data_IF_452733973683
#
_entry.id   IF_452733973683
#
_cell.length_a   1.000
_cell.length_b   1.000
_cell.length_c   1.000
_cell.angle_alpha   90.00
_cell.angle_beta   90.00
_cell.angle_gamma   90.00
#
_symmetry.space_group_name_H-M   'P 1'
#
loop_
_entity.id
_entity.type
_entity.pdbx_description
1 polymer ?
#
# COMPACT_ATOMS: atom_id res chain seq x y z
N UNK A 1 63.51 45.42 25.49
CA UNK A 1 63.21 46.85 24.77
C UNK A 1 61.56 46.22 24.22
N UNK A 2 60.87 46.07 25.07
CA UNK A 2 59.63 47.56 25.09
C UNK A 2 58.58 48.06 24.07
N UNK A 3 57.76 48.08 23.71
CA UNK A 3 56.49 48.31 23.73
C UNK A 3 55.17 47.88 23.55
N UNK A 4 54.16 47.94 23.83
CA UNK A 4 53.06 48.16 24.71
C UNK A 4 52.19 49.21 23.38
N UNK A 5 51.59 48.71 22.44
CA UNK A 5 50.36 49.47 22.31
C UNK A 5 48.90 48.71 22.37
N UNK A 6 48.34 49.47 23.26
CA UNK A 6 47.00 49.28 23.76
C UNK A 6 46.00 49.90 22.77
N UNK A 7 45.08 49.56 21.86
CA UNK A 7 44.12 50.27 21.53
C UNK A 7 42.59 50.19 22.12
N UNK A 8 42.03 51.33 22.69
CA UNK A 8 40.68 50.86 22.90
C UNK A 8 39.49 51.54 21.67
N UNK A 9 38.86 50.00 21.93
CA UNK A 9 37.44 50.25 21.03
C UNK A 9 36.10 50.58 22.18
N UNK A 10 36.09 51.45 21.78
CA UNK A 10 34.61 51.75 22.56
C UNK A 10 33.70 51.16 21.92
N UNK A 11 32.97 51.04 23.29
CA UNK A 11 31.36 50.55 22.44
C UNK A 11 30.69 51.53 22.57
N UNK A 12 29.87 50.98 21.10
CA UNK A 12 28.67 52.07 21.04
C UNK A 12 27.77 51.31 21.00
N UNK A 13 26.58 51.57 22.23
CA UNK A 13 25.22 51.00 22.09
C UNK A 13 24.09 51.96 21.77
N UNK A 14 23.67 50.66 20.39
CA UNK A 14 22.73 50.94 19.75
C UNK A 14 21.47 50.48 20.69
N UNK A 15 20.74 51.06 21.27
CA UNK A 15 19.39 50.54 21.84
C UNK A 15 18.50 50.77 21.03
N UNK A 16 17.60 49.18 20.53
CA UNK A 16 16.72 48.66 19.40
C UNK A 16 15.70 48.78 20.36
N UNK A 17 14.54 49.91 20.12
CA UNK A 17 13.18 49.32 20.77
C UNK A 17 12.48 48.91 20.10
N UNK A 18 11.85 47.86 21.35
CA UNK A 18 11.02 46.58 20.90
C UNK A 18 9.94 47.33 20.61
N UNK A 19 8.89 47.50 19.83
CA UNK A 19 7.61 47.65 20.04
C UNK A 19 6.81 46.56 20.11
N UNK A 20 6.10 46.20 21.01
CA UNK A 20 5.21 44.59 21.37
C UNK A 20 3.76 45.58 20.72
N UNK A 21 3.64 45.03 19.58
CA UNK A 21 2.75 45.37 19.25
C UNK A 21 2.20 43.81 19.51
N UNK A 22 0.58 43.20 20.58
CA UNK A 22 0.16 42.54 21.23
C UNK A 22 -1.00 42.23 20.08
N UNK A 23 -1.26 41.06 19.16
CA UNK A 23 -2.46 40.62 18.79
C UNK A 23 -2.91 39.77 19.88
N UNK A 24 -4.22 39.88 19.74
CA UNK A 24 -4.72 39.50 20.54
C UNK A 24 -5.89 38.16 19.55
N UNK A 25 -4.98 37.20 19.15
CA UNK A 25 -6.29 36.05 18.52
C UNK A 25 -7.82 36.32 19.47
N UNK A 26 -8.68 36.45 18.61
CA UNK A 26 -9.83 36.09 19.28
C UNK A 26 -10.21 34.25 18.81
N UNK A 27 -10.04 33.60 19.51
CA UNK A 27 -10.60 31.88 19.49
C UNK A 27 -11.69 32.01 18.45
N UNK A 28 -12.15 32.50 17.75
CA UNK A 28 -13.65 32.10 17.21
C UNK A 28 -14.22 30.87 17.43
N UNK A 29 -14.63 30.75 18.68
CA UNK A 29 -15.53 28.86 18.41
C UNK A 29 -16.41 28.69 17.92
N UNK A 30 -16.27 27.60 17.40
CA UNK A 30 -16.67 26.91 16.43
C UNK A 30 -17.96 26.21 17.06
N UNK A 31 -19.13 26.55 16.68
CA UNK A 31 -20.82 26.37 17.50
C UNK A 31 -20.60 24.94 17.03
N UNK A 32 -21.28 24.03 18.04
CA UNK A 32 -21.59 22.64 18.18
C UNK A 32 -23.02 22.63 17.32
N UNK A 33 -22.05 21.62 16.22
CA UNK A 33 -23.40 21.33 15.19
C UNK A 33 -24.24 19.90 15.89
N UNK A 34 -25.37 20.17 15.80
CA UNK A 34 -26.41 19.65 16.16
C UNK A 34 -26.71 18.34 15.30
N UNK A 35 -26.52 17.65 15.96
CA UNK A 35 -27.11 16.14 15.51
C UNK A 35 -28.50 16.05 15.25
N UNK A 36 -28.91 16.36 14.40
CA UNK A 36 -30.44 16.33 13.94
C UNK A 36 -30.14 15.15 13.00
N UNK A 37 -31.06 14.16 13.02
CA UNK A 37 -31.15 13.02 13.05
C UNK A 37 -31.21 12.02 11.19
N UNK A 38 -30.58 11.36 11.53
CA UNK A 38 -30.09 11.22 10.08
C UNK A 38 -31.19 10.26 9.26
N UNK A 39 -32.40 11.17 8.77
CA UNK A 39 -33.20 10.72 7.06
C UNK A 39 -31.78 10.48 6.66
N UNK A 40 -31.99 9.19 5.97
CA UNK A 40 -31.64 8.88 4.23
C UNK A 40 -31.85 9.73 3.44
N UNK A 41 -30.95 10.82 2.99
CA UNK A 41 -31.07 11.44 1.93
C UNK A 41 -30.24 10.41 1.10
N UNK A 42 -30.66 10.23 0.00
CA UNK A 42 -30.04 9.90 -1.10
C UNK A 42 -28.96 10.90 -1.67
N UNK A 43 -27.92 10.81 -1.46
CA UNK A 43 -26.59 12.13 -1.52
C UNK A 43 -26.22 11.75 -2.87
N UNK A 44 -27.01 12.56 -3.76
CA UNK A 44 -26.38 12.51 -5.42
C UNK A 44 -25.09 12.57 -5.12
N UNK A 45 -24.05 11.76 -5.84
CA UNK A 45 -23.00 11.78 -5.70
C UNK A 45 -22.43 12.61 -6.60
N UNK A 46 -21.05 13.26 -6.24
CA UNK A 46 -20.24 14.42 -6.94
C UNK A 46 -20.47 13.75 -8.05
N UNK A 47 -20.32 14.88 -8.89
CA UNK A 47 -20.00 14.56 -10.86
C UNK A 47 -19.06 15.41 -11.16
N UNK A 48 -18.02 15.39 -12.25
CA UNK A 48 -17.32 15.67 -12.82
C UNK A 48 -17.69 16.85 -13.77
N UNK A 49 -17.24 16.94 -14.59
CA UNK A 49 -17.72 18.58 -15.42
C UNK A 49 -18.64 17.84 -16.46
N UNK A 50 -17.86 16.60 -16.46
CA UNK A 50 -18.25 15.56 -18.26
C UNK A 50 -19.26 14.83 -17.64
N UNK A 51 -19.83 15.09 -16.41
CA UNK A 51 -20.84 14.26 -16.01
C UNK A 51 -21.04 13.02 -15.72
N UNK A 52 -19.41 12.36 -15.22
CA UNK A 52 -19.09 10.84 -14.61
C UNK A 52 -18.68 11.57 -12.81
N UNK A 53 -19.37 10.31 -12.18
CA UNK A 53 -18.98 10.23 -10.76
C UNK A 53 -17.22 10.79 -10.58
N UNK A 54 -17.52 11.55 -9.56
CA UNK A 54 -16.10 11.96 -9.06
C UNK A 54 -15.41 11.40 -8.43
N UNK A 55 -14.05 10.69 -8.91
CA UNK A 55 -13.42 9.84 -7.86
C UNK A 55 -12.28 10.40 -7.66
N UNK A 56 -11.94 12.01 -7.65
CA UNK A 56 -11.00 13.08 -6.96
C UNK A 56 -10.77 12.84 -5.72
N UNK A 57 -9.65 12.59 -5.52
CA UNK A 57 -9.22 12.71 -3.75
C UNK A 57 -8.49 11.35 -3.19
N UNK A 58 -7.35 11.65 -2.25
CA UNK A 58 -6.63 10.64 -1.78
C UNK A 58 -8.17 9.63 -0.96
N UNK A 59 -7.23 8.21 -1.28
CA UNK A 59 -8.46 7.43 -1.06
C UNK A 59 -7.33 6.42 -0.27
N UNK A 60 -7.97 5.65 0.69
CA UNK A 60 -7.03 4.45 2.13
C UNK A 60 -7.27 2.97 1.72
N UNK A 61 -6.75 2.56 1.65
CA UNK A 61 -6.99 0.84 1.90
C UNK A 61 -7.09 1.03 3.45
N UNK A 62 -7.63 1.09 4.20
CA UNK A 62 -7.14 0.48 5.94
C UNK A 62 -7.87 -0.57 6.48
N UNK A 63 -8.85 -1.73 5.27
CA UNK A 63 -9.28 -2.63 5.66
C UNK A 63 -8.66 -3.64 6.44
N UNK A 64 -9.70 -4.18 7.93
CA UNK A 64 -9.17 -5.19 8.63
C UNK A 64 -9.32 -7.13 7.42
N UNK A 65 -10.61 -6.68 6.79
CA UNK A 65 -10.93 -8.10 6.19
C UNK A 65 -9.61 -8.57 5.24
N UNK A 66 -8.99 -9.34 5.33
CA UNK A 66 -8.03 -10.64 4.89
C UNK A 66 -8.20 -10.53 3.54
N UNK A 67 -7.17 -10.62 2.47
CA UNK A 67 -7.47 -11.17 1.12
C UNK A 67 -8.33 -12.75 1.01
N UNK A 68 -7.77 -13.14 1.64
CA UNK A 68 -8.27 -14.65 1.52
C UNK A 68 -8.97 -15.23 2.84
N UNK A 69 -10.16 -15.67 3.03
CA UNK A 69 -10.80 -16.36 4.07
C UNK A 69 -9.80 -17.08 4.97
N UNK A 70 -9.64 -16.54 5.75
CA UNK A 70 -9.10 -17.70 6.93
C UNK A 70 -10.14 -18.98 7.70
N UNK A 71 -9.45 -20.24 7.24
CA UNK A 71 -9.71 -21.18 7.65
C UNK A 71 -10.75 -21.25 8.77
N UNK A 72 -10.78 -20.47 9.87
CA UNK A 72 -11.71 -20.32 10.91
C UNK A 72 -12.95 -19.62 10.69
N UNK A 73 -12.84 -19.21 9.52
CA UNK A 73 -14.20 -18.80 8.64
C UNK A 73 -14.55 -19.44 7.65
N UNK A 74 -14.07 -20.63 7.63
CA UNK A 74 -14.24 -21.13 6.61
C UNK A 74 -15.66 -21.58 6.37
N UNK A 75 -16.50 -21.80 5.36
CA UNK A 75 -18.00 -21.48 4.88
C UNK A 75 -19.08 -20.40 5.80
N UNK A 76 -17.98 -19.28 6.41
CA UNK A 76 -18.59 -18.30 6.97
C UNK A 76 -18.52 -17.18 5.76
N UNK A 77 -19.22 -16.00 5.30
CA UNK A 77 -18.97 -15.54 4.75
C UNK A 77 -19.05 -13.82 4.92
N UNK A 78 -19.69 -13.60 5.98
CA UNK A 78 -20.15 -12.13 6.56
C UNK A 78 -20.05 -12.52 8.35
N UNK A 79 -19.44 -11.54 8.79
CA UNK A 79 -19.13 -11.80 10.77
C UNK A 79 -20.44 -10.61 11.35
N UNK A 80 -20.86 -11.32 12.46
CA UNK A 80 -21.91 -10.36 12.97
C UNK A 80 -21.25 -9.22 14.10
N UNK A 81 -21.55 -8.44 14.38
CA UNK A 81 -21.23 -7.15 14.72
C UNK A 81 -21.06 -7.66 16.52
N UNK A 82 -21.16 -8.52 16.65
CA UNK A 82 -20.48 -9.10 17.97
C UNK A 82 -19.28 -9.38 17.96
N UNK A 83 -19.08 -10.59 16.86
CA UNK A 83 -17.75 -10.93 16.26
C UNK A 83 -17.08 -9.99 16.41
N UNK A 84 -17.30 -8.61 15.50
CA UNK A 84 -16.45 -7.73 14.57
C UNK A 84 -15.87 -6.86 16.43
N UNK A 85 -17.18 -6.82 17.46
CA UNK A 85 -16.52 -6.21 18.54
C UNK A 85 -15.08 -6.97 19.49
N UNK A 86 -15.37 -8.48 19.20
CA UNK A 86 -14.94 -9.17 19.96
C UNK A 86 -13.31 -8.72 19.54
N UNK A 87 -13.37 -9.07 18.19
CA UNK A 87 -12.09 -8.99 17.13
C UNK A 87 -11.30 -7.45 17.45
N UNK A 88 -12.10 -6.81 17.25
CA UNK A 88 -11.42 -5.43 17.77
C UNK A 88 -10.60 -4.92 19.07
N UNK A 89 -11.84 -5.83 20.10
CA UNK A 89 -11.01 -5.46 21.53
C UNK A 89 -9.71 -6.48 21.72
N UNK A 90 -9.76 -7.61 20.74
CA UNK A 90 -8.37 -8.57 20.99
C UNK A 90 -7.05 -7.45 20.22
N UNK A 91 -7.92 -7.07 19.02
CA UNK A 91 -6.46 -6.16 17.93
C UNK A 91 -6.38 -4.79 18.55
N UNK A 92 -7.09 -4.54 19.98
CA UNK A 92 -6.75 -3.14 20.84
C UNK A 92 -5.45 -3.71 21.41
N UNK A 93 -5.54 -5.07 21.99
CA UNK A 93 -5.06 -5.35 23.04
C UNK A 93 -3.40 -5.49 22.38
N UNK A 94 -3.14 -6.06 21.05
CA UNK A 94 -2.11 -6.37 20.54
C UNK A 94 -1.37 -4.82 20.44
N UNK A 95 -2.41 -3.55 19.79
CA UNK A 95 -1.71 -2.10 19.89
C UNK A 95 -1.31 -1.69 21.20
N UNK A 96 -2.11 -2.04 22.29
CA UNK A 96 -1.43 -1.30 23.72
C UNK A 96 -0.43 -2.47 24.05
N UNK A 97 -0.19 -3.46 23.47
CA UNK A 97 1.17 -3.95 23.59
C UNK A 97 2.63 -3.46 23.32
N UNK A 98 2.61 -2.15 22.37
CA UNK A 98 3.57 -1.73 21.85
C UNK A 98 4.33 -3.02 21.01
N UNK A 99 3.57 -4.17 20.17
CA UNK A 99 4.40 -4.58 20.17
C UNK A 99 4.73 -4.79 18.21
N UNK A 100 5.58 -5.48 17.49
CA UNK A 100 5.73 -4.82 15.87
C UNK A 100 4.39 -5.21 15.10
N UNK A 101 4.73 -3.90 14.41
CA UNK A 101 3.75 -3.36 13.84
C UNK A 101 3.01 -4.85 12.63
N UNK A 102 1.96 -5.02 12.65
CA UNK A 102 1.30 -6.00 11.55
C UNK A 102 0.78 -5.63 10.41
N UNK A 103 1.32 -5.51 8.99
CA UNK A 103 0.84 -5.37 7.88
C UNK A 103 0.18 -6.01 7.12
N UNK A 104 -0.89 -5.88 6.26
CA UNK A 104 -1.70 -6.55 5.63
C UNK A 104 -2.74 -7.20 6.43
N UNK A 105 -3.07 -8.76 6.30
CA UNK A 105 -3.67 -9.07 7.02
C UNK A 105 -3.02 -9.66 8.22
N UNK A 106 -2.04 -9.44 8.67
CA UNK A 106 -1.24 -9.61 9.60
C UNK A 106 -1.86 -9.69 11.31
N UNK A 107 -2.59 -8.37 11.02
CA UNK A 107 -3.34 -8.21 12.43
C UNK A 107 -4.50 -9.33 12.47
N UNK A 108 -4.96 -9.47 11.46
CA UNK A 108 -6.34 -10.67 11.71
C UNK A 108 -6.05 -12.01 11.68
N UNK A 109 -4.57 -12.40 11.63
CA UNK A 109 -4.03 -13.07 11.74
C UNK A 109 -3.37 -13.88 13.21
N UNK A 110 -3.09 -12.63 13.36
CA UNK A 110 -2.62 -12.50 15.03
C UNK A 110 -3.92 -12.63 15.65
N UNK A 111 -4.79 -12.04 15.56
CA UNK A 111 -6.43 -11.97 16.18
C UNK A 111 -6.96 -13.00 16.64
N UNK A 112 -7.07 -13.98 15.08
CA UNK A 112 -7.64 -15.31 15.14
C UNK A 112 -6.96 -16.44 15.66
N UNK A 113 -5.44 -16.11 15.71
CA UNK A 113 -4.99 -17.08 16.59
C UNK A 113 -4.77 -16.76 17.91
N UNK A 114 -5.19 -16.10 18.31
CA UNK A 114 -5.57 -15.05 20.10
C UNK A 114 -3.31 -15.13 20.36
N UNK A 115 -3.05 -14.25 19.61
CA UNK A 115 -1.30 -13.59 19.75
C UNK A 115 -1.44 -12.15 20.39
N UNK A 116 -1.60 -12.30 21.26
CA UNK A 116 -1.33 -11.05 21.84
C UNK A 116 -0.18 -10.16 21.96
N UNK A 117 0.77 -10.62 21.57
CA UNK A 117 2.12 -10.32 21.05
C UNK A 117 2.83 -10.65 20.10
N UNK A 118 2.25 -10.02 18.85
CA UNK A 118 2.93 -11.13 17.43
C UNK A 118 4.42 -10.10 17.30
N UNK A 119 5.07 -11.10 17.00
CA UNK A 119 6.93 -11.18 16.58
C UNK A 119 6.72 -10.86 15.18
N UNK A 120 7.79 -9.87 14.99
CA UNK A 120 8.38 -10.14 13.43
C UNK A 120 8.84 -10.91 13.17
N UNK A 121 8.99 -11.28 11.31
CA UNK A 121 9.58 -12.26 11.23
C UNK A 121 11.38 -12.58 11.27
N UNK A 122 11.81 -11.41 11.47
CA UNK A 122 13.00 -10.87 12.03
C UNK A 122 13.11 -10.35 13.69
N UNK A 123 13.32 -11.19 14.77
CA UNK A 123 13.12 -10.98 15.70
C UNK A 123 14.53 -10.52 16.63
N UNK A 124 15.43 -9.97 15.40
CA UNK A 124 17.30 -9.70 15.81
C UNK A 124 17.58 -7.84 15.47
N UNK A 125 16.45 -7.70 14.47
CA UNK A 125 16.26 -6.43 14.33
C UNK A 125 14.59 -5.56 14.40
N UNK A 126 13.57 -6.25 15.03
CA UNK A 126 12.59 -5.81 14.85
C UNK A 126 11.55 -5.64 13.75
N UNK A 127 10.87 -5.10 14.04
CA UNK A 127 10.26 -4.27 12.65
C UNK A 127 9.84 -2.74 13.24
N UNK A 128 8.94 -2.09 12.00
CA UNK A 128 8.39 -1.25 12.33
C UNK A 128 6.70 -0.98 14.23
N UNK A 129 7.19 -0.13 14.71
CA UNK A 129 6.12 0.05 15.71
C UNK A 129 4.78 0.06 15.00
N UNK A 130 3.45 0.24 16.26
CA UNK A 130 2.65 0.89 16.01
C UNK A 130 2.24 1.55 15.55
N UNK A 131 3.29 3.01 15.79
CA UNK A 131 3.00 4.22 15.12
C UNK A 131 3.21 4.56 13.34
N UNK A 132 3.52 3.65 12.89
CA UNK A 132 3.40 3.20 11.66
C UNK A 132 2.79 3.08 10.79
N UNK A 133 1.50 2.03 11.86
CA UNK A 133 0.25 2.08 11.28
C UNK A 133 -1.00 3.04 11.35
N UNK A 134 -1.54 2.47 10.35
CA UNK A 134 -2.94 3.69 10.41
C UNK A 134 -3.96 3.45 11.17
N UNK A 135 -5.26 4.04 11.37
CA UNK A 135 -6.42 3.30 12.10
C UNK A 135 -7.01 2.26 11.01
N UNK A 136 -7.18 1.39 11.76
CA UNK A 136 -7.63 0.13 10.56
C UNK A 136 -9.14 0.25 10.43
N UNK A 137 -9.91 -0.35 9.36
CA UNK A 137 -11.46 -0.08 8.98
C UNK A 137 -12.09 -1.24 9.17
N UNK A 138 -13.06 -1.47 10.29
CA UNK A 138 -13.63 -2.65 10.78
C UNK A 138 -15.56 -2.35 10.10
N UNK A 139 -15.20 -1.53 8.75
CA UNK A 139 -17.01 -1.62 9.08
C UNK A 139 -17.32 -2.75 7.55
N UNK A 140 -15.97 -3.29 6.70
CA UNK A 140 -16.36 -4.31 6.18
C UNK A 140 -16.80 -5.66 6.71
N UNK A 141 -17.77 -6.06 6.86
CA UNK A 141 -18.13 -7.66 8.01
C UNK A 141 -17.73 -8.78 6.75
N UNK A 142 -17.29 -8.75 5.63
CA UNK A 142 -16.92 -9.69 4.93
C UNK A 142 -15.77 -10.80 5.60
N UNK A 143 -15.70 -11.58 5.34
CA UNK A 143 -14.84 -12.52 5.81
C UNK A 143 -13.36 -13.10 4.61
N UNK A 144 -13.79 -12.09 3.79
CA UNK A 144 -12.70 -12.22 2.95
C UNK A 144 -12.61 -10.96 1.81
N UNK A 145 -11.53 -10.44 1.03
CA UNK A 145 -11.92 -9.45 0.00
C UNK A 145 -12.33 -10.22 -1.59
N UNK A 146 -11.52 -11.41 -1.46
CA UNK A 146 -12.15 -12.49 -2.34
C UNK A 146 -13.57 -12.78 -2.63
N UNK A 147 -14.29 -12.21 -3.66
CA UNK A 147 -15.60 -12.50 -4.03
C UNK A 147 -15.80 -13.57 -4.83
N UNK A 148 -14.86 -13.92 -6.14
CA UNK A 148 -14.67 -15.02 -6.64
C UNK A 148 -13.90 -15.66 -6.95
N UNK A 149 -13.40 -16.82 -6.34
CA UNK A 149 -14.48 -18.03 -6.20
C UNK A 149 -15.25 -17.43 -4.82
N UNK A 150 -16.86 -18.51 -4.24
CA UNK A 150 -17.38 -17.70 -3.37
C UNK A 150 -16.92 -18.75 -1.89
N UNK A 151 -16.02 -19.29 -2.30
CA UNK A 151 -14.88 -19.67 -0.87
C UNK A 151 -14.29 -18.65 -0.58
N UNK A 152 -13.89 -17.77 -1.11
CA UNK A 152 -13.04 -16.47 -0.91
C UNK A 152 -11.61 -16.89 -1.13
N UNK A 153 -11.30 -17.82 -1.55
CA UNK A 153 -9.85 -18.61 -1.79
C UNK A 153 -9.03 -18.01 -2.93
N UNK A 154 -7.78 -17.71 -3.34
CA UNK A 154 -7.37 -17.61 -4.74
C UNK A 154 -7.09 -19.50 -4.99
N UNK A 155 -7.73 -19.12 -6.19
CA UNK A 155 -7.55 -20.60 -7.19
C UNK A 155 -6.48 -21.39 -6.73
N UNK A 156 -6.18 -22.73 -6.93
CA UNK A 156 -5.52 -23.56 -7.01
C UNK A 156 -4.37 -23.07 -8.22
N UNK A 157 -3.02 -22.72 -7.83
CA UNK A 157 -1.57 -23.19 -8.47
C UNK A 157 -2.40 -24.10 -9.99
N UNK A 158 -1.61 -24.01 -10.80
CA UNK A 158 -1.03 -24.97 -12.41
C UNK A 158 -0.20 -25.40 -11.86
N UNK A 159 0.48 -26.69 -12.56
CA UNK A 159 1.41 -27.38 -12.49
C UNK A 159 2.87 -26.16 -13.02
N UNK A 160 2.56 -25.43 -13.61
CA UNK A 160 3.69 -24.49 -14.15
C UNK A 160 3.66 -23.78 -13.07
N UNK A 161 2.66 -22.77 -12.84
CA UNK A 161 2.48 -21.64 -11.69
C UNK A 161 3.30 -22.50 -9.94
N UNK A 162 3.28 -23.93 -9.85
CA UNK A 162 3.81 -24.62 -9.01
C UNK A 162 5.26 -24.93 -8.98
N UNK A 163 5.52 -25.15 -10.31
CA UNK A 163 7.22 -24.87 -10.56
C UNK A 163 7.69 -23.95 -10.44
N UNK A 164 6.94 -23.02 -11.02
CA UNK A 164 7.54 -21.29 -10.74
C UNK A 164 7.97 -20.72 -9.27
N UNK A 165 7.00 -21.13 -9.00
CA UNK A 165 6.80 -20.74 -7.47
C UNK A 165 8.24 -21.60 -6.67
N UNK A 166 8.16 -22.60 -6.63
CA UNK A 166 9.30 -23.67 -6.48
C UNK A 166 10.61 -23.23 -6.63
N UNK A 167 10.60 -23.22 -8.25
CA UNK A 167 12.22 -22.12 -8.75
C UNK A 167 12.28 -21.13 -7.66
N UNK A 168 11.53 -20.14 -7.58
CA UNK A 168 11.42 -18.65 -7.17
C UNK A 168 11.75 -19.05 -5.59
N UNK A 169 11.50 -19.95 -4.52
CA UNK A 169 11.68 -20.08 -3.22
C UNK A 169 12.86 -20.87 -3.41
N UNK A 170 13.30 -21.69 -4.55
CA UNK A 170 15.18 -22.19 -4.27
C UNK A 170 16.07 -20.87 -5.02
N UNK A 171 15.84 -20.53 -5.78
CA UNK A 171 16.70 -19.20 -6.25
C UNK A 171 16.64 -18.02 -5.03
N UNK A 172 15.47 -17.76 -4.05
CA UNK A 172 15.83 -17.06 -3.29
C UNK A 172 16.93 -17.43 -1.48
N UNK A 173 16.49 -18.72 -1.31
CA UNK A 173 18.07 -19.47 -0.36
C UNK A 173 19.02 -20.10 -0.75
N UNK A 174 19.41 -20.14 -2.57
CA UNK A 174 20.34 -20.25 -3.05
C UNK A 174 21.45 -19.50 -3.33
N UNK A 175 20.37 -17.99 -3.98
CA UNK A 175 21.33 -17.12 -4.50
C UNK A 175 20.73 -15.92 -3.72
N UNK A 176 20.88 -15.81 -2.64
CA UNK A 176 20.58 -14.77 -2.26
C UNK A 176 20.59 -13.38 -2.17
N UNK A 177 22.04 -13.65 -2.28
CA UNK A 177 22.66 -12.23 -2.46
C UNK A 177 23.67 -12.25 -3.56
N UNK A 178 23.22 -12.76 -4.72
CA UNK A 178 24.30 -13.11 -6.03
C UNK A 178 24.76 -11.52 -6.65
N UNK A 179 23.15 -10.94 -6.52
CA UNK A 179 23.04 -10.02 -7.32
C UNK A 179 21.86 -8.99 -6.85
N UNK A 180 21.72 -7.52 -7.24
CA UNK A 180 20.78 -6.79 -6.77
C UNK A 180 18.96 -7.52 -7.05
N UNK A 181 18.99 -8.14 -8.67
CA UNK A 181 17.94 -8.43 -9.29
C UNK A 181 17.16 -9.91 -8.51
N UNK A 182 17.88 -10.40 -7.47
CA UNK A 182 17.48 -11.45 -6.44
C UNK A 182 16.22 -10.66 -5.83
N UNK A 183 16.80 -9.28 -5.47
CA UNK A 183 16.00 -8.72 -4.68
C UNK A 183 14.37 -8.38 -5.33
N UNK A 184 13.44 -8.46 -4.39
CA UNK A 184 11.86 -8.02 -5.21
C UNK A 184 12.05 -6.69 -5.64
N UNK A 185 11.20 -6.34 -6.92
CA UNK A 185 11.10 -4.79 -6.93
C UNK A 185 10.46 -3.62 -5.69
N UNK A 186 10.06 -4.23 -4.88
CA UNK A 186 9.83 -3.21 -3.89
C UNK A 186 10.89 -2.77 -2.93
N UNK A 187 11.62 -3.83 -2.42
CA UNK A 187 13.31 -3.42 -2.28
C UNK A 187 14.36 -2.51 -2.86
N UNK A 188 13.76 -2.91 -4.11
CA UNK A 188 14.77 -2.60 -5.10
C UNK A 188 14.05 -0.64 -5.08
N UNK A 189 13.30 -0.31 -4.71
CA UNK A 189 12.29 0.94 -4.74
C UNK A 189 11.91 1.21 -6.56
N UNK A 190 12.05 0.22 -7.27
CA UNK A 190 11.57 0.30 -8.44
C UNK A 190 9.92 0.27 -8.64
N UNK A 191 9.17 -0.86 -8.15
CA UNK A 191 8.38 -0.92 -8.09
C UNK A 191 7.26 -1.71 -7.43
N UNK A 192 6.02 -1.34 -6.68
CA UNK A 192 5.21 -2.26 -5.54
C UNK A 192 4.39 -3.49 -6.51
N UNK A 193 3.99 -2.71 -7.51
CA UNK A 193 3.51 -3.47 -8.95
C UNK A 193 1.94 -3.52 -8.41
N UNK A 194 0.99 -3.63 -9.37
CA UNK A 194 -0.77 -3.06 -8.99
C UNK A 194 -1.29 -5.39 -9.57
N UNK A 195 -2.41 -5.45 -8.77
CA UNK A 195 -3.32 -4.58 -7.87
C UNK A 195 -2.64 -4.16 -6.54
N UNK A 196 -3.05 -3.06 -6.04
CA UNK A 196 -2.61 -3.12 -4.42
C UNK A 196 -3.39 -3.29 -3.64
N UNK A 197 -2.75 -4.58 -2.77
CA UNK A 197 -3.42 -5.36 -1.65
C UNK A 197 -3.33 -5.05 -0.22
N UNK A 198 -2.16 -4.43 0.13
CA UNK A 198 -1.78 -4.61 1.53
C UNK A 198 -2.33 -3.60 1.73
N UNK A 199 -3.35 -3.22 3.12
CA UNK A 199 -3.57 -2.50 3.89
C UNK A 199 -2.57 -1.90 5.44
N UNK A 200 -2.86 -0.54 5.66
CA UNK A 200 -2.52 -0.14 6.82
C UNK A 200 -1.56 0.56 6.84
N UNK A 201 -0.68 0.09 5.96
CA UNK A 201 0.82 1.07 5.67
C UNK A 201 1.03 1.83 4.20
N UNK A 202 0.97 2.77 4.04
CA UNK A 202 1.25 3.81 2.78
C UNK A 202 0.13 2.88 1.80
N UNK A 203 -0.76 2.65 2.31
CA UNK A 203 -2.08 2.32 1.33
C UNK A 203 -2.65 3.41 0.97
N UNK A 204 -2.46 4.32 0.71
CA UNK A 204 -2.89 5.41 -0.22
C UNK A 204 -3.20 5.36 -1.81
N UNK A 205 -3.80 5.59 -1.79
CA UNK A 205 -4.19 6.06 -3.66
C UNK A 205 -4.70 7.96 -3.63
N UNK A 206 -3.98 8.31 -4.77
CA UNK A 206 -4.99 9.66 -5.06
C UNK A 206 -5.02 9.13 -6.70
N UNK A 207 -6.23 9.53 -6.91
CA UNK A 207 -7.09 9.70 -7.73
C UNK A 207 -7.18 10.92 -8.56
N UNK A 208 -7.04 11.33 -9.45
CA UNK A 208 -6.89 12.98 -10.33
C UNK A 208 -7.65 12.55 -11.48
N UNK A 209 -8.68 13.05 -12.13
CA UNK A 209 -9.54 12.83 -13.21
C UNK A 209 -9.56 14.32 -14.33
N UNK A 210 -9.40 13.67 -15.33
CA UNK A 210 -9.41 14.82 -16.60
C UNK A 210 -9.87 14.34 -17.73
N UNK A 211 -10.11 15.38 -18.42
CA UNK A 211 -11.03 14.91 -20.22
C UNK A 211 -10.09 13.90 -20.51
N UNK A 212 -10.73 12.69 -21.04
CA UNK A 212 -10.32 11.66 -21.50
C UNK A 212 -8.92 10.99 -21.10
N UNK A 213 -8.65 11.36 -19.35
CA UNK A 213 -7.40 10.39 -18.61
C UNK A 213 -8.00 10.37 -17.40
N UNK A 214 -7.75 9.33 -16.57
CA UNK A 214 -7.76 9.34 -15.38
C UNK A 214 -6.30 8.75 -14.66
N UNK A 215 -5.74 9.48 -13.69
CA UNK A 215 -4.19 8.90 -13.16
C UNK A 215 -4.70 8.68 -11.85
N UNK A 216 -3.92 7.38 -11.40
CA UNK A 216 -4.38 6.80 -10.08
C UNK A 216 -2.65 6.51 -9.94
N UNK A 217 -2.29 7.51 -8.81
CA UNK A 217 -0.45 7.42 -8.22
C UNK A 217 -0.80 6.74 -6.53
N UNK A 218 -0.07 5.68 -6.38
CA UNK A 218 0.12 5.23 -5.59
C UNK A 218 1.31 6.09 -4.16
N UNK A 219 0.82 5.96 -3.12
CA UNK A 219 1.69 6.24 -2.31
C UNK A 219 2.98 6.25 -2.11
N UNK A 220 3.20 4.57 -1.76
CA UNK A 220 4.04 3.53 -2.05
C UNK A 220 4.72 3.84 -3.34
N UNK A 221 6.24 4.53 -3.52
CA UNK A 221 6.91 4.35 -4.92
C UNK A 221 6.60 5.22 -5.73
N UNK A 222 5.49 6.04 -4.88
CA UNK A 222 4.76 7.54 -6.15
C UNK A 222 4.29 6.72 -7.21
N UNK A 223 4.18 5.38 -7.71
CA UNK A 223 4.06 5.32 -9.01
C UNK A 223 2.63 5.64 -9.80
N UNK A 224 2.69 6.49 -10.44
CA UNK A 224 1.59 6.69 -11.03
C UNK A 224 1.36 6.32 -12.30
N UNK A 225 0.05 5.74 -12.35
CA UNK A 225 -0.67 5.43 -13.79
C UNK A 225 -1.66 6.14 -14.59
N UNK A 226 -1.38 6.84 -16.05
CA UNK A 226 -2.06 7.73 -16.55
C UNK A 226 -2.94 6.78 -17.78
N UNK A 227 -4.23 6.79 -17.48
CA UNK A 227 -4.98 5.42 -18.32
C UNK A 227 -5.81 6.73 -19.09
N UNK A 228 -5.71 6.34 -20.79
CA UNK A 228 -6.21 6.82 -21.57
C UNK A 228 -7.60 6.26 -21.41
N UNK A 229 -8.65 7.13 -21.80
CA UNK A 229 -10.33 6.44 -22.18
C UNK A 229 -10.91 6.72 -23.49
N UNK A 230 -10.19 7.02 -24.21
CA UNK A 230 -10.64 7.49 -25.95
C UNK A 230 -10.30 5.76 -26.24
N UNK A 231 -10.60 5.02 -25.68
CA UNK A 231 -10.74 3.82 -26.50
C UNK A 231 -9.92 3.47 -27.57
N UNK A 232 -8.71 3.94 -27.04
CA UNK A 232 -7.15 3.57 -28.15
C UNK A 232 -6.96 1.87 -27.51
N UNK A 233 -6.10 1.07 -28.66
CA UNK A 233 -6.00 0.01 -28.46
C UNK A 233 -4.66 -0.11 -27.28
N UNK A 234 -4.42 -0.91 -26.61
CA UNK A 234 -2.97 -1.58 -26.02
C UNK A 234 -1.91 -1.64 -27.12
N UNK A 235 -0.89 -0.96 -26.41
CA UNK A 235 0.21 -0.83 -26.72
C UNK A 235 0.83 -2.58 -27.76
N UNK A 236 1.72 -2.46 -28.60
CA UNK A 236 1.99 -3.62 -29.20
C UNK A 236 2.78 -4.64 -27.93
N UNK A 237 2.39 -5.84 -28.15
CA UNK A 237 3.11 -7.19 -26.88
C UNK A 237 4.39 -7.07 -26.78
N UNK A 238 4.88 -6.67 -27.44
CA UNK A 238 6.84 -6.70 -27.46
C UNK A 238 7.11 -5.48 -26.53
N UNK A 239 5.99 -4.00 -26.23
CA UNK A 239 6.18 -3.00 -25.13
C UNK A 239 5.24 -3.81 -24.06
N UNK A 240 6.39 -3.99 -23.41
CA UNK A 240 6.25 -3.94 -21.70
C UNK A 240 6.76 -2.98 -20.53
N UNK A 241 6.07 -3.15 -19.92
CA UNK A 241 5.92 -2.02 -18.34
C UNK A 241 5.91 -1.82 -17.04
N UNK A 242 6.39 -1.79 -16.22
CA UNK A 242 6.61 -2.63 -14.95
C UNK A 242 4.94 -2.36 -14.55
N UNK A 243 3.65 -1.75 -13.93
CA UNK A 243 2.37 -1.57 -13.90
C UNK A 243 1.56 -1.98 -15.54
N UNK A 244 2.54 -2.43 -16.79
CA UNK A 244 1.51 -2.85 -18.02
C UNK A 244 0.91 -1.85 -18.33
N UNK A 245 0.10 -2.01 -19.23
CA UNK A 245 -0.44 -0.88 -20.02
C UNK A 245 -2.03 -0.66 -20.15
N UNK A 246 -2.22 0.10 -19.31
CA UNK A 246 -3.49 0.51 -18.85
C UNK A 246 -4.73 1.24 -19.55
N UNK A 247 -5.79 0.62 -20.39
CA UNK A 247 -6.71 1.17 -20.70
C UNK A 247 -8.18 1.35 -20.08
N UNK A 248 -8.71 2.64 -19.86
CA UNK A 248 -9.84 2.59 -19.07
C UNK A 248 -11.22 2.99 -19.92
N UNK A 249 -12.12 2.88 -19.62
CA UNK A 249 -14.21 3.43 -19.92
C UNK A 249 -14.69 3.56 -19.00
N UNK A 250 -15.66 4.37 -19.63
CA UNK A 250 -16.65 4.22 -18.71
C UNK A 250 -17.99 3.21 -18.64
N UNK A 251 -18.84 2.33 -17.85
CA UNK A 251 -19.82 1.22 -17.90
C UNK A 251 -20.88 1.65 -17.18
N UNK A 252 -21.32 3.08 -17.56
CA UNK A 252 -22.52 3.44 -16.34
C UNK A 252 -22.18 4.49 -15.70
N UNK A 253 -22.38 4.25 -14.40
CA UNK A 253 -20.79 4.77 -13.38
C UNK A 253 -19.93 4.08 -12.54
N UNK A 254 -19.37 3.53 -13.42
CA UNK A 254 -18.09 2.64 -13.16
C UNK A 254 -17.14 2.70 -14.27
N UNK A 255 -15.74 3.14 -13.50
CA UNK A 255 -14.70 3.16 -14.15
C UNK A 255 -13.94 1.50 -14.56
N UNK A 256 -14.11 1.23 -15.78
CA UNK A 256 -13.73 -0.09 -15.83
C UNK A 256 -11.90 0.10 -16.43
N UNK A 257 -10.85 -0.95 -15.87
CA UNK A 257 -9.88 -0.16 -16.44
C UNK A 257 -9.33 -1.90 -16.87
N UNK A 258 -8.73 -2.40 -18.03
CA UNK A 258 -8.04 -3.20 -18.50
C UNK A 258 -6.36 -2.85 -18.92
N UNK A 259 -5.67 -3.71 -18.10
CA UNK A 259 -4.62 -4.22 -18.19
C UNK A 259 -3.74 -5.26 -18.86
N UNK A 260 -3.06 -4.95 -19.42
CA UNK A 260 -1.85 -6.16 -19.93
C UNK A 260 -0.82 -5.79 -20.03
N UNK A 261 0.36 -6.39 -21.10
CA UNK A 261 1.92 -5.63 -21.02
C UNK A 261 2.35 -5.30 -19.87
N UNK A 262 2.58 -6.26 -18.70
CA UNK A 262 3.49 -6.38 -17.57
C UNK A 262 4.39 -7.06 -17.99
N UNK A 263 5.76 -6.12 -17.34
CA UNK A 263 7.17 -6.90 -17.99
C UNK A 263 7.50 -8.29 -16.91
N UNK A 264 8.14 -8.98 -17.70
CA UNK A 264 8.03 -10.46 -17.45
C UNK A 264 9.07 -10.51 -15.77
N UNK A 265 9.89 -8.92 -15.90
CA UNK A 265 10.15 -8.51 -14.37
C UNK A 265 9.08 -8.09 -13.11
N UNK A 266 8.49 -7.79 -13.51
CA UNK A 266 6.71 -7.54 -12.81
C UNK A 266 6.51 -8.75 -12.10
N UNK A 267 6.45 -8.56 -11.06
CA UNK A 267 5.67 -10.05 -9.94
C UNK A 267 4.18 -9.47 -9.12
N UNK A 268 3.17 -9.89 -9.37
CA UNK A 268 1.96 -10.51 -8.67
C UNK A 268 1.90 -11.32 -8.34
N UNK A 269 2.35 -11.91 -7.15
CA UNK A 269 1.99 -13.31 -6.21
C UNK A 269 2.79 -14.53 -7.38
N UNK A 270 3.67 -14.32 -8.69
CA UNK A 270 4.30 -15.20 -8.74
C UNK A 270 3.52 -14.97 -10.32
N UNK A 271 3.03 -14.36 -10.68
CA UNK A 271 2.40 -14.02 -12.16
C UNK A 271 3.11 -12.82 -12.74
N UNK A 272 3.45 -12.74 -13.91
CA UNK A 272 4.39 -11.84 -14.38
C UNK A 272 3.72 -11.62 -15.89
N UNK A 273 4.30 -11.58 -17.52
CA UNK A 273 4.05 -10.65 -18.07
C UNK A 273 2.71 -11.55 -18.72
N UNK A 274 2.42 -12.27 -18.54
CA UNK A 274 1.12 -13.32 -19.02
C UNK A 274 -0.29 -12.91 -17.74
N UNK A 275 0.07 -11.77 -16.91
CA UNK A 275 -0.95 -11.44 -15.89
C UNK A 275 -1.92 -10.06 -16.50
N UNK A 276 -2.75 -10.64 -16.68
CA UNK A 276 -4.19 -9.56 -17.30
C UNK A 276 -4.65 -9.16 -15.80
N UNK A 277 -5.27 -7.95 -15.78
CA UNK A 277 -5.68 -6.97 -14.30
C UNK A 277 -6.89 -6.21 -15.21
N UNK A 278 -8.20 -6.95 -14.49
CA UNK A 278 -9.33 -5.92 -15.09
C UNK A 278 -10.03 -5.33 -13.70
N UNK A 279 -9.92 -4.29 -13.48
CA UNK A 279 -9.87 -2.78 -12.65
C UNK A 279 -11.09 -2.60 -12.72
N UNK A 280 -12.15 -2.06 -11.51
CA UNK A 280 -14.08 -1.95 -11.41
C UNK A 280 -13.17 -0.70 -10.49
N UNK A 281 -13.79 0.30 -10.73
CA UNK A 281 -14.02 1.52 -9.67
C UNK A 281 -15.56 1.61 -9.83
N UNK A 282 -15.79 1.94 -8.57
CA UNK A 282 -17.52 2.07 -8.28
C UNK A 282 -17.61 2.93 -7.32
N UNK A 283 -18.15 4.05 -6.99
CA UNK A 283 -18.40 5.51 -6.11
C UNK A 283 -19.94 4.53 -5.37
N UNK A 284 -19.62 4.17 -4.62
CA UNK A 284 -21.10 3.39 -3.41
C UNK A 284 -21.69 4.32 -2.29
N UNK A 285 -21.09 5.99 -2.03
CA UNK A 285 -21.11 6.54 -0.95
C UNK A 285 -20.33 7.91 -1.31
N UNK A 286 -20.50 9.17 -0.78
CA UNK A 286 -19.70 9.89 -0.59
C UNK A 286 -18.25 10.03 -0.17
N UNK A 287 -17.92 8.78 1.13
CA UNK A 287 -16.86 8.73 1.28
C UNK A 287 -16.20 7.21 0.64
N UNK A 288 -17.15 6.63 -0.11
CA UNK A 288 -16.69 5.34 -0.54
C UNK A 288 -16.80 4.64 -1.73
N UNK A 289 -15.84 4.34 -2.51
CA UNK A 289 -15.12 3.65 -3.65
C UNK A 289 -14.92 2.81 -3.46
N UNK A 290 -15.44 1.78 -3.50
CA UNK A 290 -15.39 0.36 -4.38
C UNK A 290 -13.98 -0.14 -5.38
N UNK A 291 -13.09 -0.43 -5.10
CA UNK A 291 -12.09 -1.17 -5.28
C UNK A 291 -12.08 -2.61 -5.89
N UNK A 292 -12.76 -2.87 -7.18
CA UNK A 292 -12.74 -4.36 -7.93
C UNK A 292 -11.60 -5.08 -8.50
N UNK A 293 -11.46 -6.00 -8.42
CA UNK A 293 -10.37 -6.47 -9.20
C UNK A 293 -10.24 -7.91 -9.95
N UNK A 294 -10.10 -8.31 -10.85
CA UNK A 294 -10.09 -9.75 -11.64
C UNK A 294 -8.83 -9.72 -11.82
N UNK A 295 -7.93 -10.72 -11.47
CA UNK A 295 -6.64 -11.50 -12.17
C UNK A 295 -6.90 -12.91 -12.55
N UNK A 296 -6.32 -12.47 -13.67
CA UNK A 296 -6.17 -13.91 -14.82
C UNK A 296 -4.87 -13.98 -14.94
N UNK A 297 -4.24 -15.06 -14.54
CA UNK A 297 -3.19 -15.50 -15.65
C UNK A 297 -3.41 -17.58 -15.80
N UNK A 298 -3.76 -17.67 -16.43
CA UNK A 298 -3.93 -19.56 -17.10
C UNK A 298 -2.55 -20.32 -16.87
N UNK A 299 -1.58 -19.53 -16.65
CA UNK A 299 -0.34 -20.05 -16.10
C UNK A 299 0.05 -20.35 -15.02
N UNK A 300 -0.44 -19.20 -14.10
CA UNK A 300 -0.21 -19.46 -12.82
C UNK A 300 -1.47 -20.35 -12.11
N UNK A 301 -2.81 -19.71 -12.41
CA UNK A 301 -3.60 -20.06 -11.75
C UNK A 301 -4.62 -20.85 -12.19
N UNK A 302 -5.27 -22.13 -11.83
CA UNK A 302 -6.34 -22.69 -12.46
C UNK A 302 -7.43 -22.18 -13.15
N UNK A 303 -7.95 -21.33 -12.36
CA UNK A 303 -9.05 -19.93 -12.25
C UNK A 303 -8.41 -18.52 -12.69
N UNK A 304 -9.69 -17.32 -13.25
CA UNK A 304 -9.61 -15.99 -12.74
C UNK A 304 -10.02 -15.63 -11.71
N UNK A 305 -9.60 -15.08 -10.43
CA UNK A 305 -10.29 -14.54 -9.09
C UNK A 305 -10.48 -13.28 -9.32
N UNK A 306 -11.85 -13.11 -8.08
CA UNK A 306 -12.03 -11.51 -8.34
C UNK A 306 -11.79 -11.15 -6.86
N UNK A 307 -11.28 -10.17 -6.27
CA UNK A 307 -10.97 -9.27 -5.08
C UNK A 307 -11.52 -7.85 -5.19
N UNK A 308 -12.62 -7.60 -3.93
CA UNK A 308 -13.22 -6.29 -4.05
C UNK A 308 -12.56 -5.39 -2.83
N UNK A 309 -11.79 -4.43 -2.76
CA UNK A 309 -11.64 -3.38 -1.30
C UNK A 309 -12.58 -2.50 -1.39
N UNK A 310 -12.93 -2.24 -0.31
CA UNK A 310 -13.39 -0.89 -0.02
C UNK A 310 -12.51 0.10 0.34
N UNK A 311 -12.53 1.14 -0.73
CA UNK A 311 -11.48 2.51 -0.61
C UNK A 311 -12.40 3.25 0.77
N UNK A 312 -11.13 4.08 1.05
CA UNK A 312 -11.87 4.93 2.12
C UNK A 312 -11.74 6.71 1.55
N UNK A 313 -12.74 7.45 1.12
CA UNK A 313 -12.01 8.87 1.31
C UNK A 313 -11.06 9.34 2.56
N UNK A 314 -10.11 9.88 2.10
CA UNK A 314 -9.40 10.82 3.17
C UNK A 314 -9.42 12.16 2.98
N UNK A 315 -9.20 13.10 3.73
CA UNK A 315 -9.08 14.18 4.00
C UNK A 315 -7.11 14.83 4.21
N UNK A 316 -6.52 14.18 3.36
CA UNK A 316 -5.07 14.40 3.87
C UNK A 316 -4.41 13.64 2.69
N UNK A 317 -3.09 14.70 2.78
CA UNK A 317 -2.39 14.80 1.90
C UNK A 317 -1.64 12.94 1.45
N UNK A 318 -1.20 12.39 0.14
CA UNK A 318 -0.10 11.89 -0.30
C UNK A 318 1.12 12.26 0.81
N UNK A 319 1.86 11.90 1.39
CA UNK A 319 3.57 11.97 1.61
C UNK A 319 4.18 10.74 0.62
N UNK A 320 5.60 11.71 0.63
CA UNK A 320 6.99 11.39 -0.43
C UNK A 320 6.86 9.78 0.13
N UNK A 321 6.71 9.14 -0.44
CA UNK A 321 7.61 8.15 0.21
C UNK A 321 9.04 7.78 -0.60
N UNK A 322 10.53 8.42 0.42
CA UNK A 322 11.41 8.62 0.06
C UNK A 322 12.24 7.29 -0.14
N UNK A 323 11.73 6.25 -0.79
CA UNK A 323 12.37 4.80 -1.27
C UNK A 323 13.98 4.96 -1.28
N UNK A 324 14.44 5.67 -2.18
CA UNK A 324 15.72 5.83 -2.42
C UNK A 324 17.11 6.68 -1.48
N UNK A 325 16.46 7.78 -1.12
CA UNK A 325 16.99 8.28 0.07
C UNK A 325 17.39 7.43 1.25
N UNK A 326 18.78 7.70 1.88
CA UNK A 326 19.43 6.59 2.62
C UNK A 326 19.03 5.12 2.80
N UNK A 327 18.25 4.67 1.46
CA UNK A 327 18.76 3.50 1.53
C UNK A 327 19.71 2.53 1.18
N UNK A 328 20.78 2.80 2.20
CA UNK A 328 22.03 1.67 1.88
C UNK A 328 21.68 0.08 1.92
N UNK A 329 20.88 -0.15 2.80
CA UNK A 329 20.79 -1.61 2.78
C UNK A 329 20.92 -2.57 2.05
N UNK A 330 20.15 -2.17 0.53
CA UNK A 330 20.73 -3.21 -0.19
C UNK A 330 22.17 -3.32 -0.82
N UNK A 331 23.08 -2.15 -0.73
CA UNK A 331 24.25 -2.62 -0.91
C UNK A 331 25.25 -2.95 0.29
N UNK A 332 24.58 -2.94 0.99
CA UNK A 332 25.22 -3.02 2.94
C UNK A 332 25.23 -4.80 3.28
N UNK A 333 23.60 -5.70 2.67
CA UNK A 333 23.63 -6.77 2.56
C UNK A 333 24.40 -7.57 1.33
N UNK A 334 24.35 -6.76 0.20
CA UNK A 334 25.72 -7.61 -0.71
C UNK A 334 26.66 -7.52 -0.82
N UNK A 335 27.09 -6.00 -0.12
CA UNK A 335 28.91 -5.88 0.67
C UNK A 335 29.09 -7.32 1.54
N UNK A 336 27.76 -7.19 2.40
CA UNK A 336 28.59 -8.38 3.84
C UNK A 336 28.52 -9.51 3.07
N UNK A 337 27.72 -10.56 2.04
CA UNK A 337 27.89 -11.36 1.65
C UNK A 337 29.34 -11.75 0.97
N UNK A 338 29.21 -10.60 -0.14
CA UNK A 338 30.83 -10.67 -1.00
C UNK A 338 31.91 -10.95 0.56
N UNK A 339 32.15 -10.20 1.65
CA UNK A 339 32.61 -10.33 2.79
C UNK A 339 32.61 -12.10 3.36
N UNK A 340 31.44 -12.54 3.74
CA UNK A 340 31.58 -13.82 4.19
C UNK A 340 31.85 -14.79 2.95
N UNK A 341 31.92 -14.64 1.93
CA UNK A 341 32.24 -15.48 0.81
C UNK A 341 33.73 -15.53 0.70
N UNK A 342 34.62 -14.16 1.14
CA UNK A 342 36.28 -14.49 1.10
C UNK A 342 36.80 -14.84 2.07
N UNK A 343 36.08 -14.39 3.19
CA UNK A 343 36.39 -15.32 4.30
C UNK A 343 36.02 -16.88 4.36
N UNK A 344 34.84 -17.68 3.52
CA UNK A 344 34.79 -18.76 3.43
C UNK A 344 35.75 -19.61 2.58
N UNK A 345 36.24 -19.04 1.27
CA UNK A 345 37.29 -19.20 0.79
C UNK A 345 38.82 -19.20 1.40
N UNK A 346 38.83 -18.20 1.74
CA UNK A 346 40.18 -17.82 2.84
C UNK A 346 40.43 -19.26 3.60
N UNK A 347 39.18 -19.65 4.58
CA UNK A 347 39.32 -20.51 5.59
C UNK A 347 39.54 -22.15 4.70
N UNK A 348 39.33 -22.34 3.62
CA UNK A 348 39.27 -23.15 2.77
C UNK A 348 40.42 -23.51 1.75
N UNK A 349 40.98 -22.43 1.52
CA UNK A 349 42.48 -22.59 0.97
C UNK A 349 43.45 -22.44 2.27
N UNK A 350 43.05 -22.60 3.46
CA UNK A 350 43.84 -22.65 4.44
C UNK A 350 43.99 -24.09 5.13
N UNK A 351 43.36 -24.86 4.64
CA UNK A 351 43.18 -26.70 4.74
C UNK A 351 44.23 -27.75 3.78
#
# INVERSE_FOLDING_TARGET
>A
MAARHRSAFGFLAVAVGLVAASFTLTAQGRAPVSNAGSARQDSVLARTPDGHPDFQGVWANNTVTPLQRPKQWEGKTLLTDAEIADLQKFAAQIVENDGDAQFGDGLITAVLNHVANPKSYDPGTGNYNQFWLVERDWHDRRTSLITDPPDGRIPPLTAEGQKRRAAEIDRRKTHAFEDPEVFPLGERCVNFGIPRVQAGYNSYVQIVQSPGYVMIMSEMAHDARVIPLDGRPHLDSHIRVWNGDSRGHWEGDTLVIDTTNFSPKSDFMGSHENLHLTERLTRVGPEVLNYEFTVSDPTMWTAAWTAMIPLKLKDELIYEYACHEGNDAMSDMLRGHRFEEREGAAKTSSK
#
